data_IF_803160783867
#
_entry.id   IF_803160783867
#
_cell.length_a   1.000
_cell.length_b   1.000
_cell.length_c   1.000
_cell.angle_alpha   90.00
_cell.angle_beta   90.00
_cell.angle_gamma   90.00
#
_symmetry.space_group_name_H-M   'P 1'
#
loop_
_entity.id
_entity.type
_entity.pdbx_description
1 polymer ?
#
# COMPACT_ATOMS: atom_id res chain seq x y z
N UNK A 1 31.50 10.60 14.41
CA UNK A 1 30.40 10.30 12.87
C UNK A 1 29.95 11.39 12.91
N UNK A 2 29.84 11.19 11.14
CA UNK A 2 29.31 12.07 10.49
C UNK A 2 28.11 11.24 9.43
N UNK A 3 27.34 11.11 9.56
CA UNK A 3 25.94 10.69 9.89
C UNK A 3 24.95 11.43 8.73
N UNK A 4 25.39 10.61 7.76
CA UNK A 4 24.32 11.05 6.34
C UNK A 4 23.07 10.45 6.17
N UNK A 5 21.88 10.91 7.35
CA UNK A 5 20.74 9.99 7.60
C UNK A 5 19.85 10.75 6.75
N UNK A 6 19.96 11.28 5.32
CA UNK A 6 19.12 11.50 4.41
C UNK A 6 19.55 10.29 3.64
N UNK A 7 20.78 9.85 2.85
CA UNK A 7 21.27 9.21 2.32
C UNK A 7 20.67 7.48 3.42
N UNK A 8 20.90 7.64 4.37
CA UNK A 8 20.93 6.56 5.20
C UNK A 8 19.04 5.97 4.83
N UNK A 9 18.09 6.98 4.40
CA UNK A 9 17.06 6.77 4.30
C UNK A 9 16.69 6.47 2.71
N UNK A 10 17.43 6.71 1.93
CA UNK A 10 17.05 6.07 0.28
C UNK A 10 18.03 5.22 -0.07
N UNK A 11 17.03 4.64 -1.17
CA UNK A 11 17.71 3.51 -2.27
C UNK A 11 17.29 3.66 -3.97
N UNK A 12 17.98 3.10 -3.88
CA UNK A 12 17.04 2.68 -5.39
C UNK A 12 15.95 2.43 -5.99
N UNK A 13 14.91 2.86 -6.26
CA UNK A 13 13.76 1.92 -6.66
C UNK A 13 14.04 1.59 -7.96
N UNK A 14 12.86 0.90 -7.95
CA UNK A 14 12.45 -0.04 -9.68
C UNK A 14 10.85 -0.07 -9.61
N UNK A 15 10.26 -0.05 -10.86
CA UNK A 15 9.28 -0.57 -10.90
C UNK A 15 8.93 -1.39 -12.29
N UNK A 16 7.92 -2.16 -11.95
CA UNK A 16 7.75 -3.58 -13.22
C UNK A 16 6.26 -3.46 -13.44
N UNK A 17 6.14 -3.66 -14.53
CA UNK A 17 5.01 -3.63 -15.62
C UNK A 17 4.79 -5.11 -16.01
N UNK A 18 3.91 -5.96 -15.96
CA UNK A 18 3.80 -7.15 -17.00
C UNK A 18 2.12 -7.10 -16.99
N UNK A 19 2.21 -7.78 -18.34
CA UNK A 19 0.49 -7.06 -19.04
C UNK A 19 0.44 -8.46 -20.25
N UNK A 20 -0.65 -9.04 -19.33
CA UNK A 20 -1.12 -10.20 -20.53
C UNK A 20 -2.22 -10.08 -20.75
N UNK A 21 -2.87 -10.47 -22.10
CA UNK A 21 -3.89 -10.64 -22.82
C UNK A 21 -4.56 -11.58 -23.33
N UNK A 22 -5.63 -12.14 -23.44
CA UNK A 22 -6.23 -12.85 -24.63
C UNK A 22 -7.33 -12.90 -24.91
N UNK A 23 -7.97 -12.94 -26.17
CA UNK A 23 -9.26 -12.80 -26.83
C UNK A 23 -9.31 -13.58 -27.85
N UNK A 24 -10.58 -14.11 -27.63
CA UNK A 24 -10.98 -15.42 -28.53
C UNK A 24 -12.39 -15.07 -28.95
N UNK A 25 -12.97 -16.05 -29.84
CA UNK A 25 -14.31 -16.25 -30.22
C UNK A 25 -14.93 -16.77 -31.54
N UNK A 26 -16.39 -17.06 -31.77
CA UNK A 26 -17.14 -17.15 -32.81
C UNK A 26 -17.91 -16.43 -33.18
N UNK A 27 -18.98 -16.76 -34.01
CA UNK A 27 -20.10 -16.04 -34.10
C UNK A 27 -20.95 -15.41 -33.04
N UNK A 28 -20.96 -16.89 -32.11
CA UNK A 28 -22.22 -16.45 -30.97
C UNK A 28 -21.18 -15.86 -29.87
N UNK A 29 -19.95 -16.84 -29.78
CA UNK A 29 -19.69 -15.86 -28.45
C UNK A 29 -18.23 -14.96 -28.55
N UNK A 30 -17.88 -13.86 -28.20
CA UNK A 30 -16.68 -12.96 -27.88
C UNK A 30 -16.07 -13.32 -26.28
N UNK A 31 -14.53 -13.34 -26.29
CA UNK A 31 -14.29 -12.84 -25.00
C UNK A 31 -13.10 -12.57 -25.10
N UNK A 32 -12.76 -11.85 -24.07
CA UNK A 32 -11.36 -10.80 -23.55
C UNK A 32 -11.53 -10.83 -21.95
N UNK A 33 -10.04 -11.25 -21.95
CA UNK A 33 -9.71 -11.70 -20.51
C UNK A 33 -8.25 -10.73 -20.43
N UNK A 34 -7.70 -9.83 -19.94
CA UNK A 34 -6.68 -9.45 -19.44
C UNK A 34 -5.87 -9.34 -18.01
N UNK A 35 -4.82 -9.50 -17.34
CA UNK A 35 -4.30 -9.09 -16.53
C UNK A 35 -3.27 -8.20 -16.40
N UNK A 36 -2.95 -8.20 -15.48
CA UNK A 36 -1.73 -6.55 -15.56
C UNK A 36 -1.10 -6.72 -13.64
N UNK A 37 0.23 -6.76 -13.95
CA UNK A 37 0.82 -6.68 -12.38
C UNK A 37 1.78 -6.02 -12.74
N UNK A 38 1.58 -4.90 -11.54
CA UNK A 38 2.62 -3.99 -11.33
C UNK A 38 2.80 -4.27 -9.87
N UNK A 39 4.63 -4.18 -9.51
CA UNK A 39 5.26 -4.04 -8.53
C UNK A 39 6.56 -2.35 -8.89
N UNK A 40 6.48 -1.86 -8.01
CA UNK A 40 7.30 -1.19 -7.24
C UNK A 40 7.74 -0.68 -6.04
N UNK A 41 9.49 -0.57 -6.14
CA UNK A 41 10.03 -0.17 -4.73
C UNK A 41 10.49 1.25 -4.80
N UNK A 42 9.81 1.75 -3.52
CA UNK A 42 10.20 3.48 -3.56
C UNK A 42 11.38 3.35 -3.38
N UNK A 43 11.85 4.46 -3.81
CA UNK A 43 13.37 5.51 -3.64
C UNK A 43 13.47 5.57 -1.90
N UNK A 44 12.68 5.88 -1.03
CA UNK A 44 12.69 5.36 0.79
C UNK A 44 12.39 3.99 0.79
N UNK A 45 13.46 3.56 1.96
CA UNK A 45 13.37 2.36 1.84
C UNK A 45 11.91 2.28 3.39
N UNK A 46 11.17 1.02 2.98
CA UNK A 46 10.17 0.77 3.74
C UNK A 46 8.91 1.43 2.96
N UNK A 47 8.98 1.71 1.64
CA UNK A 47 8.30 1.78 0.77
C UNK A 47 7.97 1.33 -0.42
N UNK A 48 7.05 0.46 -1.05
CA UNK A 48 6.25 -0.09 -1.93
C UNK A 48 5.06 -0.50 -2.42
N UNK A 49 4.90 -0.59 -3.47
CA UNK A 49 3.46 -0.25 -4.47
C UNK A 49 3.15 -1.66 -5.40
N UNK A 50 2.14 -2.44 -4.86
CA UNK A 50 1.86 -3.63 -5.72
C UNK A 50 0.05 -3.45 -6.36
N UNK A 51 -0.42 -4.05 -7.18
CA UNK A 51 -1.06 -4.12 -8.42
C UNK A 51 -1.36 -5.16 -9.23
N UNK A 52 -2.11 -6.24 -8.75
CA UNK A 52 -3.07 -6.69 -9.88
C UNK A 52 -4.03 -6.40 -10.09
N UNK A 53 -4.19 -6.06 -11.32
CA UNK A 53 -5.48 -6.09 -12.27
C UNK A 53 -6.12 -6.98 -12.92
N UNK A 54 -7.06 -7.53 -13.25
CA UNK A 54 -8.01 -8.64 -14.04
C UNK A 54 -9.16 -7.87 -14.28
N UNK A 55 -9.36 -7.68 -15.51
CA UNK A 55 -10.63 -7.67 -16.35
C UNK A 55 -11.45 -9.19 -17.46
N UNK A 56 -12.57 -9.49 -16.99
CA UNK A 56 -12.66 -10.46 -17.67
C UNK A 56 -14.18 -9.87 -18.96
N UNK A 57 -13.95 -9.91 -20.11
CA UNK A 57 -15.24 -9.51 -20.79
C UNK A 57 -15.98 -10.81 -21.59
N UNK A 58 -16.81 -11.06 -21.74
CA UNK A 58 -17.65 -12.13 -22.13
C UNK A 58 -18.87 -11.29 -22.97
N UNK A 59 -19.20 -11.40 -24.24
CA UNK A 59 -20.11 -11.13 -25.16
C UNK A 59 -21.04 -12.53 -25.39
N UNK A 60 -21.85 -12.76 -25.43
CA UNK A 60 -22.51 -13.97 -25.92
C UNK A 60 -24.13 -14.13 -26.82
N UNK A 61 -23.82 -14.33 -27.86
CA UNK A 61 -25.32 -14.52 -28.53
C UNK A 61 -26.24 -15.71 -28.02
N UNK A 62 -26.79 -15.68 -27.21
CA UNK A 62 -27.23 -16.83 -26.84
C UNK A 62 -28.48 -17.45 -28.03
N UNK A 63 -29.23 -16.48 -28.70
CA UNK A 63 -30.03 -16.89 -29.71
C UNK A 63 -30.20 -15.12 -30.28
N UNK A 64 -30.56 -15.23 -31.64
CA UNK A 64 -31.00 -14.32 -32.62
C UNK A 64 -31.51 -13.01 -31.85
N UNK A 65 -32.36 -13.03 -31.19
CA UNK A 65 -32.62 -12.06 -30.03
C UNK A 65 -32.45 -11.87 -28.66
N UNK A 66 -31.86 -12.89 -28.32
CA UNK A 66 -31.11 -12.38 -26.98
C UNK A 66 -29.12 -12.75 -27.16
N UNK A 67 -29.06 -11.65 -26.34
CA UNK A 67 -27.65 -11.34 -25.73
C UNK A 67 -27.26 -11.21 -24.89
N UNK A 68 -26.51 -11.72 -24.15
CA UNK A 68 -25.57 -11.94 -22.58
C UNK A 68 -24.08 -11.01 -22.70
N UNK A 69 -24.37 -10.36 -21.66
CA UNK A 69 -22.73 -9.57 -21.98
C UNK A 69 -22.73 -9.61 -20.27
N UNK A 70 -21.41 -9.89 -20.20
CA UNK A 70 -20.48 -9.91 -18.57
C UNK A 70 -19.29 -9.02 -18.71
N UNK A 71 -19.12 -8.10 -17.74
CA UNK A 71 -18.00 -7.13 -17.81
C UNK A 71 -17.74 -7.86 -16.12
N UNK A 72 -15.96 -7.94 -15.77
CA UNK A 72 -15.93 -8.31 -14.40
C UNK A 72 -14.56 -7.77 -14.36
N UNK A 73 -13.97 -6.35 -13.54
CA UNK A 73 -12.69 -5.91 -13.00
C UNK A 73 -13.12 -5.94 -11.81
N UNK A 74 -11.44 -6.48 -11.64
CA UNK A 74 -11.10 -7.16 -10.22
C UNK A 74 -9.47 -6.32 -10.34
N UNK A 75 -9.81 -5.42 -8.59
CA UNK A 75 -8.16 -5.03 -8.68
C UNK A 75 -7.56 -5.40 -7.27
N UNK A 76 -6.94 -5.54 -7.06
CA UNK A 76 -5.98 -5.77 -5.28
C UNK A 76 -5.07 -4.81 -5.83
N UNK A 77 -4.37 -4.07 -4.52
CA UNK A 77 -3.59 -3.23 -4.39
C UNK A 77 -3.27 -3.18 -3.04
N UNK A 78 -1.81 -3.16 -2.62
CA UNK A 78 -1.17 -3.10 -1.51
C UNK A 78 -0.17 -1.89 -1.97
N UNK A 79 -0.13 -0.49 -0.84
CA UNK A 79 0.86 0.41 -0.80
C UNK A 79 1.54 0.58 0.65
N UNK A 80 2.39 0.16 0.59
CA UNK A 80 3.65 0.04 1.60
C UNK A 80 3.87 1.49 1.66
N UNK A 81 3.98 1.83 3.02
CA UNK A 81 4.38 3.69 3.36
C UNK A 81 5.69 4.06 4.96
N UNK A 82 6.25 4.73 4.89
CA UNK A 82 6.46 4.88 6.17
C UNK A 82 5.53 5.70 6.69
N UNK A 83 6.06 5.33 8.08
CA UNK A 83 5.08 5.33 9.42
C UNK A 83 4.99 7.22 9.35
N UNK A 84 4.26 7.41 9.74
CA UNK A 84 3.85 9.31 9.84
C UNK A 84 2.82 9.17 11.08
N UNK A 85 3.62 10.02 12.03
CA UNK A 85 2.80 9.92 13.24
C UNK A 85 1.45 11.18 13.45
N UNK A 86 0.56 10.20 13.81
CA UNK A 86 -0.71 11.11 13.86
C UNK A 86 -0.37 12.87 14.78
N UNK A 87 -1.07 13.83 14.23
CA UNK A 87 -0.12 14.85 14.93
C UNK A 87 -0.81 15.25 16.09
N UNK A 88 -1.92 14.56 16.84
CA UNK A 88 -2.22 14.28 18.09
C UNK A 88 -1.16 14.28 19.09
N UNK A 89 -0.43 13.39 19.26
CA UNK A 89 1.07 13.05 19.61
C UNK A 89 1.53 13.83 20.30
N UNK A 90 2.25 14.72 20.36
CA UNK A 90 3.43 16.21 19.90
C UNK A 90 4.44 15.14 19.33
N UNK A 91 4.18 14.53 18.59
CA UNK A 91 5.07 13.33 17.60
C UNK A 91 4.91 14.32 15.75
N UNK A 92 5.52 15.74 16.44
CA UNK A 92 5.79 16.02 15.10
C UNK A 92 6.79 16.09 14.23
N UNK A 93 6.44 15.56 12.88
CA UNK A 93 6.71 15.50 11.72
C UNK A 93 7.20 14.07 11.31
N UNK A 94 7.06 13.72 10.33
CA UNK A 94 7.28 12.59 9.54
C UNK A 94 9.13 11.53 9.52
N UNK A 95 8.79 11.07 8.78
CA UNK A 95 10.40 10.36 8.83
C UNK A 95 11.24 10.99 7.63
N UNK A 96 11.59 12.33 7.01
CA UNK A 96 12.21 12.71 6.58
C UNK A 96 12.28 13.89 7.34
N UNK A 97 11.36 14.68 7.77
CA UNK A 97 11.73 15.84 9.24
C UNK A 97 12.46 15.16 9.85
N UNK A 98 12.39 14.45 10.43
CA UNK A 98 13.77 13.81 11.59
C UNK A 98 14.89 13.32 10.98
N UNK A 99 15.18 12.99 9.96
CA UNK A 99 16.13 12.87 9.31
C UNK A 99 16.93 14.31 8.98
N UNK A 100 16.21 15.54 8.61
CA UNK A 100 17.31 16.47 8.57
C UNK A 100 16.79 17.15 9.94
N UNK A 101 16.55 17.09 10.99
CA UNK A 101 16.78 17.80 12.04
C UNK A 101 17.33 16.65 13.21
N UNK A 102 17.90 15.76 12.88
CA UNK A 102 19.08 14.53 13.03
C UNK A 102 20.26 15.18 13.47
N UNK A 103 20.76 15.16 14.78
CA UNK A 103 22.54 15.53 14.29
C UNK A 103 22.93 14.43 13.81
N UNK A 104 24.03 14.94 12.74
CA UNK A 104 24.96 14.01 12.05
C UNK A 104 26.11 13.21 13.06
N UNK A 105 26.03 13.76 14.28
CA UNK A 105 27.51 13.23 14.74
C UNK A 105 27.10 11.92 15.75
N UNK A 106 25.34 11.65 15.39
CA UNK A 106 25.12 10.86 16.34
C UNK A 106 25.13 9.50 15.88
N UNK A 107 25.32 8.34 15.71
CA UNK A 107 25.43 7.08 15.09
C UNK A 107 23.75 6.34 14.98
N UNK A 108 23.51 5.46 13.85
CA UNK A 108 22.28 4.66 12.95
C UNK A 108 22.31 3.73 14.31
N UNK A 109 23.87 3.32 14.35
CA UNK A 109 23.69 1.90 15.34
C UNK A 109 24.46 2.48 16.87
N UNK A 110 24.14 1.09 18.30
CA UNK A 110 24.72 1.50 19.34
C UNK A 110 26.21 0.70 19.00
N UNK A 111 27.49 1.27 19.46
CA UNK A 111 28.75 1.24 19.41
C UNK A 111 28.89 -0.23 20.78
N UNK A 112 29.15 -1.10 20.43
CA UNK A 112 29.84 -2.32 21.96
C UNK A 112 30.72 -1.69 22.49
N UNK A 113 31.38 -2.37 23.87
CA UNK A 113 32.39 -1.58 24.64
C UNK A 113 33.73 -1.51 24.68
N UNK A 114 34.03 -2.60 23.02
CA UNK A 114 34.63 -2.59 22.25
C UNK A 114 35.18 -1.96 20.90
N UNK A 115 34.33 -0.56 21.12
CA UNK A 115 33.71 0.30 20.08
C UNK A 115 33.34 -0.49 18.92
N UNK A 116 33.30 -1.55 18.52
CA UNK A 116 32.53 -2.24 17.30
C UNK A 116 30.93 -1.56 17.23
N UNK A 117 30.83 -1.59 15.74
CA UNK A 117 29.43 -1.66 15.64
C UNK A 117 28.31 -2.22 16.11
N UNK A 118 27.12 -2.37 16.28
CA UNK A 118 26.34 -3.50 16.41
C UNK A 118 24.84 -3.43 15.91
N UNK A 119 24.75 -4.77 16.13
CA UNK A 119 22.84 -4.60 15.10
C UNK A 119 21.54 -3.76 15.75
N UNK A 120 22.31 -3.36 17.12
CA UNK A 120 21.30 -2.60 17.52
C UNK A 120 20.94 -1.36 17.57
N UNK A 121 19.41 -0.55 16.93
CA UNK A 121 19.39 1.48 16.56
C UNK A 121 19.67 1.80 17.68
N UNK A 122 20.21 3.26 17.99
CA UNK A 122 20.86 3.98 18.29
C UNK A 122 19.75 5.24 18.71
N UNK A 123 18.67 4.87 19.60
CA UNK A 123 17.84 5.45 20.07
C UNK A 123 17.38 5.75 21.51
N UNK A 124 18.39 6.95 22.02
CA UNK A 124 18.60 7.01 23.28
C UNK A 124 17.54 7.81 23.71
N UNK A 125 16.70 7.41 24.79
CA UNK A 125 15.93 7.90 25.46
C UNK A 125 16.03 9.22 25.82
N UNK A 126 17.47 9.93 26.57
CA UNK A 126 17.82 10.74 27.02
C UNK A 126 18.02 12.21 25.62
N UNK A 127 18.01 13.30 26.38
CA UNK A 127 18.33 14.12 25.71
C UNK A 127 19.39 14.87 25.71
N UNK A 128 19.67 13.71 24.28
CA UNK A 128 21.07 14.03 23.91
C UNK A 128 21.69 15.08 23.19
N UNK A 129 19.88 15.51 22.07
CA UNK A 129 20.04 16.46 21.45
C UNK A 129 19.35 17.63 21.29
N UNK A 130 19.97 18.03 22.84
CA UNK A 130 19.09 19.40 23.08
C UNK A 130 17.98 19.65 22.96
N UNK A 131 17.74 20.91 21.89
CA UNK A 131 16.01 21.27 21.48
C UNK A 131 15.22 20.43 21.55
N UNK A 132 15.90 19.21 20.33
CA UNK A 132 15.34 18.06 20.02
C UNK A 132 14.91 16.37 20.59
N UNK A 133 15.05 16.72 22.12
CA UNK A 133 15.45 15.63 22.57
C UNK A 133 14.68 14.38 21.99
N UNK A 134 13.24 14.08 21.63
CA UNK A 134 12.96 12.91 21.51
C UNK A 134 12.84 12.95 19.98
N UNK A 135 13.87 12.96 18.96
CA UNK A 135 13.98 12.59 18.01
C UNK A 135 14.62 11.16 17.69
N UNK A 136 13.22 10.82 17.26
CA UNK A 136 13.47 9.28 16.67
C UNK A 136 15.22 9.03 15.74
N UNK A 137 14.99 7.50 15.97
CA UNK A 137 16.05 7.30 15.16
C UNK A 137 15.70 6.84 13.40
N UNK A 138 15.59 7.52 12.47
CA UNK A 138 14.43 7.47 11.12
C UNK A 138 14.83 6.20 10.44
N UNK A 139 15.77 5.82 10.78
CA UNK A 139 16.06 4.46 10.05
C UNK A 139 15.73 3.41 10.28
N UNK A 140 15.62 3.18 12.18
CA UNK A 140 15.11 2.20 12.85
C UNK A 140 13.16 2.93 12.65
N UNK A 141 12.76 3.94 12.36
CA UNK A 141 11.24 3.79 11.90
C UNK A 141 11.10 3.12 10.53
N UNK A 142 11.92 3.53 9.56
CA UNK A 142 11.48 3.22 8.36
C UNK A 142 12.10 1.67 8.07
N UNK A 143 12.75 1.12 8.89
CA UNK A 143 12.27 -0.61 8.92
C UNK A 143 11.65 -1.27 9.98
N UNK A 144 11.13 -0.46 10.87
CA UNK A 144 10.31 -1.69 11.87
C UNK A 144 9.41 -1.13 11.97
N UNK A 145 8.92 0.32 11.49
CA UNK A 145 7.51 1.10 11.25
C UNK A 145 6.89 0.37 10.16
N UNK A 146 6.02 -0.25 10.35
CA UNK A 146 4.81 -0.65 8.98
C UNK A 146 3.66 0.13 9.44
N UNK A 147 2.82 0.63 7.62
CA UNK A 147 1.81 1.07 7.37
C UNK A 147 2.00 0.79 5.82
N UNK A 148 0.59 -0.27 6.54
CA UNK A 148 0.28 -1.17 4.71
C UNK A 148 -1.54 -0.65 5.12
N UNK A 149 -1.64 -0.83 3.22
CA UNK A 149 -2.71 -0.18 2.95
C UNK A 149 -3.00 -1.19 2.10
N UNK A 150 -4.21 -1.76 2.19
CA UNK A 150 -4.54 -2.29 0.84
C UNK A 150 -5.81 -2.25 0.39
N UNK A 151 -6.02 -2.63 -0.83
CA UNK A 151 -7.39 -1.62 -1.29
C UNK A 151 -8.18 -3.05 -2.68
N UNK A 152 -8.59 -3.88 -2.37
CA UNK A 152 -9.44 -4.43 -3.16
C UNK A 152 -10.62 -4.19 -3.76
N UNK A 153 -11.16 -4.13 -5.01
CA UNK A 153 -11.81 -3.54 -5.40
C UNK A 153 -12.54 -4.76 -6.74
N UNK A 154 -13.73 -5.25 -6.76
CA UNK A 154 -14.47 -6.18 -7.40
C UNK A 154 -15.89 -5.42 -8.24
N UNK A 155 -16.14 -5.46 -9.32
CA UNK A 155 -16.90 -3.95 -10.31
C UNK A 155 -17.19 -5.46 -11.44
N UNK A 156 -18.19 -6.72 -10.97
CA UNK A 156 -19.07 -7.15 -11.63
C UNK A 156 -20.32 -6.31 -12.79
N UNK A 157 -20.26 -6.58 -13.82
CA UNK A 157 -21.42 -5.95 -14.50
C UNK A 157 -21.96 -7.28 -15.39
N UNK A 158 -23.24 -7.46 -15.05
CA UNK A 158 -23.70 -8.02 -16.39
C UNK A 158 -25.25 -7.47 -16.98
N UNK A 159 -25.30 -7.56 -18.46
CA UNK A 159 -26.07 -6.85 -19.42
C UNK A 159 -27.36 -8.39 -19.92
N UNK A 160 -28.59 -7.98 -19.82
CA UNK A 160 -29.47 -9.13 -20.79
C UNK A 160 -29.78 -8.56 -21.86
N UNK A 161 -29.59 -8.72 -22.96
CA UNK A 161 -30.39 -7.95 -24.00
C UNK A 161 -31.55 -8.45 -24.79
N UNK A 162 -32.79 -8.54 -25.00
CA UNK A 162 -33.72 -9.13 -25.70
C UNK A 162 -33.95 -8.22 -26.84
N UNK A 163 -34.32 -8.55 -28.39
CA UNK A 163 -34.78 -8.23 -29.41
C UNK A 163 -36.02 -8.25 -29.51
N UNK A 164 -37.50 -8.26 -29.27
CA UNK A 164 -38.53 -8.30 -29.39
C UNK A 164 -39.10 -8.19 -31.01
N UNK A 165 -38.38 -6.94 -31.76
CA UNK A 165 -38.61 -7.25 -33.47
C UNK A 165 -37.48 -5.65 -33.22
N UNK A 166 -37.22 -5.14 -34.70
CA UNK A 166 -36.13 -4.76 -35.15
C UNK A 166 -36.51 -2.68 -34.58
N UNK A 167 -37.43 -2.56 -34.23
CA UNK A 167 -38.47 -1.68 -33.23
C UNK A 167 -38.16 -1.44 -31.92
N UNK A 168 -38.35 -2.53 -31.35
CA UNK A 168 -37.76 -2.84 -29.43
C UNK A 168 -37.04 -3.77 -29.16
N UNK A 169 -36.61 -3.24 -28.47
CA UNK A 169 -35.38 -3.77 -27.18
C UNK A 169 -35.40 -3.60 -25.85
N UNK A 170 -35.46 -4.80 -25.14
CA UNK A 170 -35.56 -4.45 -23.78
C UNK A 170 -33.45 -4.73 -23.47
N UNK A 171 -33.54 -3.49 -22.40
CA UNK A 171 -32.25 -4.30 -21.70
C UNK A 171 -32.45 -4.36 -19.97
N UNK A 172 -31.51 -4.95 -19.38
CA UNK A 172 -31.79 -5.28 -17.94
C UNK A 172 -30.25 -5.35 -17.65
N UNK A 173 -29.60 -4.75 -16.83
CA UNK A 173 -28.39 -4.17 -16.53
C UNK A 173 -28.54 -4.39 -15.02
N UNK A 174 -27.66 -5.03 -14.23
CA UNK A 174 -27.23 -5.62 -12.68
C UNK A 174 -25.80 -5.24 -12.39
N UNK A 175 -25.47 -4.16 -11.82
CA UNK A 175 -23.53 -4.00 -12.00
C UNK A 175 -23.58 -3.85 -9.87
N UNK A 176 -22.58 -4.41 -9.86
CA UNK A 176 -22.03 -4.53 -7.90
C UNK A 176 -20.84 -3.74 -7.92
N UNK A 177 -20.83 -3.15 -6.91
CA UNK A 177 -19.51 -2.10 -6.61
C UNK A 177 -18.88 -3.08 -4.89
N UNK A 178 -17.90 -4.39 -5.47
CA UNK A 178 -17.48 -4.24 -3.80
C UNK A 178 -16.13 -3.71 -3.67
N UNK A 179 -15.84 -2.91 -2.62
CA UNK A 179 -14.84 -2.64 -2.23
C UNK A 179 -14.41 -3.14 -0.93
N UNK A 180 -13.37 -3.72 -0.43
CA UNK A 180 -12.81 -3.61 0.76
C UNK A 180 -11.00 -2.48 0.89
N UNK A 181 -11.11 -2.01 2.27
CA UNK A 181 -10.01 -1.15 2.51
C UNK A 181 -9.36 -1.49 3.86
N UNK A 182 -8.16 -2.34 3.77
CA UNK A 182 -7.68 -2.57 4.60
C UNK A 182 -6.37 -1.54 5.06
N UNK A 183 -6.25 -0.87 6.35
CA UNK A 183 -5.09 -0.35 6.56
C UNK A 183 -4.36 -0.67 8.06
N UNK A 184 -3.28 -1.47 7.96
CA UNK A 184 -2.33 -1.31 9.30
C UNK A 184 -1.14 -0.18 9.79
N UNK A 185 -1.48 -0.10 10.85
CA UNK A 185 0.04 0.36 11.54
C UNK A 185 0.43 0.13 12.45
N UNK A 186 1.69 0.10 12.51
CA UNK A 186 2.71 -0.54 13.48
C UNK A 186 3.79 0.20 13.53
N UNK A 187 4.35 0.57 15.16
CA UNK A 187 5.35 1.49 15.57
C UNK A 187 5.65 0.44 16.52
N UNK A 188 6.61 0.02 16.72
CA UNK A 188 7.52 -0.79 17.80
C UNK A 188 8.19 0.27 18.45
N UNK A 189 8.43 -0.03 19.69
CA UNK A 189 8.92 1.24 20.72
C UNK A 189 10.68 0.91 20.30
N UNK A 190 10.79 -0.41 19.56
CA UNK A 190 12.46 -0.09 19.11
C UNK A 190 12.85 1.38 18.54
N UNK A 191 11.40 1.37 17.68
CA UNK A 191 11.58 2.21 16.70
C UNK A 191 11.31 3.31 16.92
N UNK A 192 10.89 4.17 17.96
CA UNK A 192 10.39 5.16 18.86
C UNK A 192 11.89 5.68 20.03
N UNK A 193 12.33 4.75 20.27
CA UNK A 193 13.91 4.69 21.38
C UNK A 193 13.03 5.46 22.92
N UNK A 194 12.13 5.03 23.11
CA UNK A 194 11.62 4.70 24.47
C UNK A 194 11.31 3.54 25.23
N UNK A 195 11.63 3.47 26.81
CA UNK A 195 11.46 2.19 27.43
C UNK A 195 10.37 1.15 27.39
N UNK A 196 10.62 -0.10 27.62
CA UNK A 196 10.26 -0.91 27.05
C UNK A 196 8.20 -1.14 27.54
N UNK A 197 8.48 -0.35 28.46
CA UNK A 197 7.16 0.33 29.63
C UNK A 197 6.43 1.27 29.60
N UNK A 198 6.77 2.40 28.33
CA UNK A 198 6.33 3.72 27.89
C UNK A 198 5.20 3.45 27.32
N UNK A 199 3.84 2.81 27.45
CA UNK A 199 2.58 2.66 26.34
C UNK A 199 2.20 3.22 25.91
N UNK A 200 2.69 4.92 26.01
CA UNK A 200 2.77 6.36 24.66
C UNK A 200 3.27 5.64 23.59
N UNK A 201 4.11 5.37 23.57
CA UNK A 201 4.77 4.95 22.32
C UNK A 201 4.87 3.96 21.68
N UNK A 202 4.01 2.72 21.87
CA UNK A 202 3.81 1.66 21.01
C UNK A 202 2.29 1.87 20.37
N UNK A 203 2.37 1.96 19.05
CA UNK A 203 1.12 2.06 18.30
C UNK A 203 1.06 0.91 17.61
N UNK A 204 -0.20 0.19 17.05
CA UNK A 204 -0.86 -0.96 16.40
C UNK A 204 -2.47 -0.23 16.20
N UNK A 205 -2.90 -0.16 15.14
CA UNK A 205 -4.00 -0.08 14.53
C UNK A 205 -4.37 -1.01 13.82
N UNK A 206 -5.40 -1.65 13.44
CA UNK A 206 -6.03 -2.29 12.33
C UNK A 206 -7.24 -1.50 11.96
N UNK A 207 -7.39 -1.21 10.93
CA UNK A 207 -8.79 -0.65 10.10
C UNK A 207 -9.43 -1.48 9.29
N UNK A 208 -10.54 -2.01 8.74
CA UNK A 208 -11.35 -2.58 7.82
C UNK A 208 -12.27 -1.86 7.70
N UNK A 209 -12.43 -1.36 6.18
CA UNK A 209 -13.43 -0.56 5.73
C UNK A 209 -14.41 -1.44 4.65
N UNK A 210 -15.37 -2.06 4.36
CA UNK A 210 -16.12 -2.81 3.52
C UNK A 210 -17.59 -1.87 3.07
N UNK A 211 -17.60 -1.93 1.92
CA UNK A 211 -18.82 -1.07 1.35
C UNK A 211 -19.23 -2.01 0.18
N UNK A 212 -20.42 -2.27 0.18
CA UNK A 212 -20.93 -2.66 -1.28
C UNK A 212 -22.59 -1.94 -1.82
N UNK A 213 -22.44 -1.81 -2.95
CA UNK A 213 -23.47 -1.21 -3.83
C UNK A 213 -23.97 -1.87 -5.26
N UNK A 214 -25.05 -1.95 -5.32
CA UNK A 214 -26.19 -2.44 -6.44
C UNK A 214 -26.16 -1.49 -7.15
#
# INVERSE_FOLDING_TARGET
NNTDWVGALTKNGYAQDYNISLSGGSKKVRYRFSAGYWDETGTSIGTGFQRLNTRANLNYTVSDKLRFVADIAYSNSTTQSNFIPEASNNMSGDLWSKAYIKMPNQSIYYYNVYGELTSQYFTPYSNIQGKYPNVYNPVAMANDSRVDKGSVSALPKFSLIYDFNPQLQFSFDIGLSINNNKTQLYLPQTASGLEWNNSSTNWASDRDDDSFTV
#
